data_IF_723161269864
#
_entry.id   IF_723161269864
#
_cell.length_a   1.000
_cell.length_b   1.000
_cell.length_c   1.000
_cell.angle_alpha   90.00
_cell.angle_beta   90.00
_cell.angle_gamma   90.00
#
_symmetry.space_group_name_H-M   'P 1'
#
loop_
_entity.id
_entity.type
_entity.pdbx_description
1 polymer ?
#
# COMPACT_ATOMS: atom_id res chain seq x y z
N UNK A 1 9.65 8.36 -0.56
CA UNK A 1 10.10 6.61 -0.77
C UNK A 1 8.59 6.02 0.07
N UNK A 2 8.07 4.99 -0.88
CA UNK A 2 7.38 4.03 -0.28
C UNK A 2 8.33 2.60 -0.30
N UNK A 3 8.21 1.77 0.67
CA UNK A 3 9.47 0.67 1.02
C UNK A 3 8.16 -0.26 0.91
N UNK A 4 8.91 -1.64 0.52
CA UNK A 4 8.13 -3.08 0.26
C UNK A 4 8.99 -3.82 1.07
N UNK A 5 8.67 -4.63 1.60
CA UNK A 5 9.23 -5.60 2.55
C UNK A 5 9.19 -7.45 1.90
N UNK A 6 9.93 -7.88 1.70
CA UNK A 6 10.19 -9.24 0.91
C UNK A 6 8.78 -9.87 0.63
N UNK A 7 8.37 -10.23 2.10
CA UNK A 7 7.31 -11.03 2.02
C UNK A 7 6.02 -10.04 1.57
N UNK A 8 5.66 -8.62 1.48
CA UNK A 8 4.66 -8.11 0.58
C UNK A 8 5.22 -8.28 -0.50
N UNK A 9 6.31 -8.08 -1.37
CA UNK A 9 6.84 -8.21 -2.80
C UNK A 9 5.88 -9.63 -3.19
N UNK A 10 6.86 -10.74 -2.09
CA UNK A 10 6.26 -12.13 -2.84
C UNK A 10 5.17 -12.30 -2.77
N UNK A 11 4.07 -12.18 -1.92
CA UNK A 11 2.69 -11.89 -1.66
C UNK A 11 2.18 -11.53 -3.07
N UNK A 12 2.36 -9.79 -3.69
CA UNK A 12 1.98 -8.99 -4.49
C UNK A 12 1.92 -9.83 -5.85
N UNK A 13 3.39 -10.52 -6.19
CA UNK A 13 3.53 -11.34 -7.64
C UNK A 13 2.69 -12.97 -6.98
N UNK A 14 2.66 -13.12 -5.91
CA UNK A 14 1.77 -14.34 -6.01
C UNK A 14 0.01 -14.11 -6.47
N UNK A 15 -0.34 -12.64 -6.43
CA UNK A 15 -1.89 -12.39 -6.62
C UNK A 15 -1.72 -11.84 -7.84
N UNK A 16 -0.97 -11.75 -8.41
CA UNK A 16 -0.68 -10.64 -9.74
C UNK A 16 -1.01 -12.49 -10.71
N UNK A 17 -0.56 -13.64 -10.54
CA UNK A 17 -0.10 -14.68 -10.81
C UNK A 17 -1.86 -14.98 -10.79
N UNK A 18 -2.60 -15.59 -9.41
CA UNK A 18 -3.48 -16.20 -9.44
C UNK A 18 -4.63 -15.56 -9.72
N UNK A 19 -4.64 -13.35 -9.92
CA UNK A 19 -5.69 -13.17 -10.48
C UNK A 19 -5.59 -13.06 -12.12
N UNK A 20 -4.20 -13.50 -12.60
CA UNK A 20 -4.12 -13.59 -14.33
C UNK A 20 -3.95 -12.03 -14.82
N UNK A 21 -3.27 -10.93 -13.79
CA UNK A 21 -2.84 -9.58 -14.06
C UNK A 21 -1.53 -9.59 -14.69
N UNK A 22 -1.61 -8.50 -15.62
CA UNK A 22 -0.47 -8.44 -16.30
C UNK A 22 0.67 -7.27 -16.10
N UNK A 23 1.92 -7.65 -16.87
CA UNK A 23 2.90 -6.44 -16.36
C UNK A 23 2.35 -5.04 -15.77
N UNK A 24 1.56 -4.45 -16.42
CA UNK A 24 1.18 -3.37 -16.32
C UNK A 24 0.14 -2.76 -15.20
N UNK A 25 -0.27 -4.00 -14.42
CA UNK A 25 -1.19 -3.58 -13.32
C UNK A 25 -0.15 -3.69 -11.87
N UNK A 26 -0.15 -2.94 -12.04
CA UNK A 26 1.27 -2.44 -10.23
C UNK A 26 0.06 -2.11 -9.22
N UNK A 27 0.69 -2.42 -8.00
CA UNK A 27 -0.17 -1.91 -6.67
C UNK A 27 0.27 -0.39 -6.78
N UNK A 28 -1.46 0.09 -6.43
CA UNK A 28 -1.46 1.63 -6.48
C UNK A 28 -2.03 1.48 -4.38
N UNK A 29 -1.29 2.73 -4.28
CA UNK A 29 -1.67 2.26 -2.45
C UNK A 29 -1.97 4.35 -2.70
N UNK A 30 -3.70 4.27 -2.25
CA UNK A 30 -3.81 5.53 -1.97
C UNK A 30 -4.64 5.78 -0.48
N UNK A 31 -4.99 6.76 0.06
CA UNK A 31 -5.30 7.53 1.20
C UNK A 31 -6.64 7.99 0.94
N UNK A 32 -7.51 7.97 1.63
CA UNK A 32 -9.33 8.38 1.73
C UNK A 32 -9.33 8.84 3.16
N UNK A 33 -10.61 9.76 3.31
CA UNK A 33 -10.81 10.20 4.58
C UNK A 33 -12.01 8.93 4.94
N UNK A 34 -11.85 8.39 6.23
CA UNK A 34 -12.89 7.43 6.73
C UNK A 34 -12.09 6.73 8.03
N UNK A 35 -12.89 5.93 8.29
CA UNK A 35 -12.61 4.85 9.50
C UNK A 35 -12.66 5.51 10.35
N UNK A 36 -12.32 4.65 11.69
CA UNK A 36 -12.29 5.02 13.05
C UNK A 36 -11.40 5.88 13.62
N UNK A 37 -9.88 6.39 12.94
CA UNK A 37 -9.29 7.28 13.16
C UNK A 37 -9.41 8.18 12.09
N UNK A 38 -10.35 8.43 11.05
CA UNK A 38 -10.18 9.85 10.07
C UNK A 38 -9.67 9.49 8.97
N UNK A 39 -8.76 8.92 8.71
CA UNK A 39 -7.67 8.12 7.14
C UNK A 39 -7.61 7.17 7.58
N UNK A 40 -7.82 6.11 5.97
CA UNK A 40 -7.53 4.84 5.51
C UNK A 40 -6.41 4.55 4.68
N UNK A 41 -5.70 3.71 4.45
CA UNK A 41 -5.15 3.12 3.59
C UNK A 41 -6.11 2.44 2.47
N UNK A 42 -6.16 2.29 1.23
CA UNK A 42 -6.68 1.72 0.02
C UNK A 42 -5.79 1.01 -1.17
N UNK A 43 -5.42 -0.16 -1.02
CA UNK A 43 -4.50 -0.96 -1.80
C UNK A 43 -5.43 -1.81 -3.03
N UNK A 44 -4.66 -1.90 -3.74
CA UNK A 44 -5.14 -2.34 -5.29
C UNK A 44 -4.74 -2.88 -6.31
N UNK A 45 -4.62 -3.50 -7.11
CA UNK A 45 -3.89 -3.18 -8.71
C UNK A 45 -4.70 -2.41 -9.26
N UNK A 46 -3.72 -1.39 -10.08
CA UNK A 46 -3.97 -0.63 -11.25
C UNK A 46 -3.09 -0.66 -12.38
N UNK A 47 -4.00 -0.62 -13.62
CA UNK A 47 -3.03 -0.72 -15.04
C UNK A 47 -3.02 1.07 -15.30
N UNK A 48 -3.93 1.94 -15.11
CA UNK A 48 -3.74 3.20 -15.49
C UNK A 48 -3.18 3.88 -14.64
N UNK A 49 -2.20 4.60 -15.04
CA UNK A 49 -1.13 5.73 -14.77
C UNK A 49 -1.69 7.30 -15.41
N UNK A 50 -1.85 8.07 -14.41
CA UNK A 50 -2.53 9.59 -14.74
C UNK A 50 -1.34 10.54 -14.39
N UNK A 51 -1.03 11.60 -14.96
CA UNK A 51 -0.18 12.36 -14.95
C UNK A 51 0.34 13.14 -13.70
N UNK A 52 -0.59 12.97 -12.47
CA UNK A 52 -0.27 13.21 -11.14
C UNK A 52 0.22 11.88 -10.19
N UNK A 53 0.24 10.80 -11.11
CA UNK A 53 0.67 9.39 -10.33
C UNK A 53 2.38 9.79 -9.79
N UNK A 54 2.57 9.10 -9.09
CA UNK A 54 4.13 8.82 -8.47
C UNK A 54 4.43 7.79 -8.27
N UNK A 55 5.61 6.97 -9.40
CA UNK A 55 5.63 5.84 -9.33
C UNK A 55 7.05 5.34 -8.56
N UNK A 56 6.63 4.71 -7.27
CA UNK A 56 7.95 4.19 -6.91
C UNK A 56 8.18 2.68 -7.63
N UNK A 57 9.26 2.25 -7.24
CA UNK A 57 10.22 1.23 -7.36
C UNK A 57 10.69 0.58 -6.23
N UNK A 58 10.33 -0.24 -5.80
CA UNK A 58 11.48 -1.42 -4.56
C UNK A 58 11.41 -2.95 -5.00
N UNK A 59 12.50 -3.46 -4.79
CA UNK A 59 12.56 -4.64 -5.27
C UNK A 59 11.80 -5.40 -6.17
N UNK A 60 11.36 -4.40 -7.42
CA UNK A 60 11.06 -4.76 -8.83
C UNK A 60 9.43 -4.88 -8.66
N UNK A 61 9.13 -4.56 -7.26
CA UNK A 61 7.46 -4.07 -7.20
C UNK A 61 7.68 -2.45 -7.46
N UNK A 62 6.37 -1.95 -8.70
CA UNK A 62 6.23 -0.91 -8.89
C UNK A 62 4.84 -0.11 -7.90
N UNK A 63 4.76 0.81 -7.18
CA UNK A 63 3.88 1.29 -6.57
C UNK A 63 3.52 2.26 -6.67
N UNK A 64 2.50 2.51 -7.54
CA UNK A 64 1.61 4.15 -8.12
C UNK A 64 0.78 4.63 -6.92
N UNK A 65 1.10 6.14 -6.29
CA UNK A 65 0.50 6.85 -5.61
C UNK A 65 0.09 7.93 -6.41
N UNK A 66 -1.13 8.70 -5.97
CA UNK A 66 -1.79 9.67 -6.16
C UNK A 66 -1.02 11.35 -5.55
N UNK A 67 -0.70 11.97 -6.31
CA UNK A 67 -0.47 13.49 -5.38
C UNK A 67 -0.72 13.59 -4.06
N UNK A 68 -2.26 13.59 -3.13
CA UNK A 68 -3.14 14.00 -2.71
C UNK A 68 -2.40 12.90 -1.57
N UNK A 69 -2.32 11.69 -1.97
CA UNK A 69 -2.16 9.97 -0.83
C UNK A 69 -0.47 10.25 -0.62
N UNK A 70 0.74 10.93 -1.34
CA UNK A 70 2.12 11.16 -1.04
C UNK A 70 2.28 11.25 0.32
N UNK A 71 1.63 13.06 0.47
CA UNK A 71 1.56 13.61 1.72
C UNK A 71 2.03 12.54 2.83
N UNK A 72 0.88 11.39 3.33
CA UNK A 72 0.64 10.44 3.99
C UNK A 72 1.46 9.74 4.12
N UNK A 73 1.86 9.30 3.02
CA UNK A 73 2.89 7.73 2.70
C UNK A 73 4.49 7.73 2.88
N UNK A 74 5.04 9.14 3.09
CA UNK A 74 6.28 9.20 2.86
C UNK A 74 6.88 8.38 4.05
N UNK A 75 7.90 7.53 3.80
CA UNK A 75 8.53 6.53 4.47
C UNK A 75 8.23 5.06 4.91
N UNK A 76 6.75 5.28 4.57
CA UNK A 76 5.85 3.93 4.73
C UNK A 76 6.13 3.08 4.12
N UNK A 77 6.25 1.66 5.06
CA UNK A 77 6.78 0.47 4.71
C UNK A 77 5.27 -0.34 4.53
N UNK A 78 5.42 -1.15 3.33
CA UNK A 78 3.94 -2.33 2.84
C UNK A 78 4.87 -2.91 3.54
N UNK A 79 4.04 -3.93 4.32
CA UNK A 79 4.33 -5.17 4.72
C UNK A 79 3.17 -6.26 4.65
N UNK A 80 3.45 -7.61 4.65
CA UNK A 80 2.68 -8.56 4.50
C UNK A 80 2.93 -9.30 5.90
N UNK A 81 1.90 -9.73 6.59
CA UNK A 81 1.43 -10.80 7.56
C UNK A 81 1.02 -11.91 7.17
N UNK A 82 1.21 -13.02 7.68
CA UNK A 82 0.84 -14.25 7.56
C UNK A 82 0.20 -14.75 9.18
N UNK A 83 0.50 -14.08 9.83
CA UNK A 83 0.75 -14.52 11.40
C UNK A 83 -0.93 -14.57 12.18
N UNK A 84 -0.66 -15.08 13.03
CA UNK A 84 -1.81 -15.59 14.25
C UNK A 84 -2.91 -14.41 14.25
N UNK A 85 -2.25 -13.07 13.99
CA UNK A 85 -2.96 -11.86 14.19
C UNK A 85 -3.77 -11.00 13.74
N UNK A 86 -3.50 -11.73 12.13
CA UNK A 86 -4.31 -11.41 11.34
C UNK A 86 -3.15 -11.70 9.84
N UNK A 87 -4.04 -12.68 8.66
CA UNK A 87 -3.40 -12.47 7.62
C UNK A 87 -3.61 -11.09 6.37
N UNK A 88 -3.03 -10.29 5.99
CA UNK A 88 -3.18 -9.43 5.26
C UNK A 88 -1.77 -8.26 4.93
N UNK A 89 -2.11 -7.74 3.84
CA UNK A 89 -1.22 -6.69 4.13
C UNK A 89 -1.36 -5.62 5.11
N UNK A 90 -0.16 -4.92 5.62
CA UNK A 90 -0.09 -4.08 6.86
C UNK A 90 0.79 -2.90 6.19
N UNK A 91 0.58 -1.53 6.64
CA UNK A 91 1.38 -0.29 6.59
C UNK A 91 1.92 -0.20 8.07
N UNK A 92 3.20 0.16 7.61
CA UNK A 92 4.04 0.60 8.94
C UNK A 92 4.50 2.04 8.19
N UNK A 93 3.53 3.41 9.23
CA UNK A 93 3.45 4.50 8.65
C UNK A 93 4.04 5.28 9.75
N UNK A 94 5.63 5.86 9.29
CA UNK A 94 6.00 6.87 10.45
C UNK A 94 5.40 7.86 10.55
N UNK A 95 4.47 8.50 9.64
CA UNK A 95 3.69 9.29 9.71
C UNK A 95 2.27 9.62 10.52
N UNK A 96 2.01 8.21 11.26
CA UNK A 96 1.29 7.90 11.50
C UNK A 96 1.42 8.28 13.19
N UNK A 97 0.26 9.18 13.72
CA UNK A 97 0.34 9.73 15.16
C UNK A 97 -0.55 8.28 16.01
N UNK A 98 -1.64 7.74 15.37
CA UNK A 98 -2.75 6.85 15.99
C UNK A 98 -2.56 5.84 14.89
N UNK A 99 -2.70 4.57 14.85
CA UNK A 99 -3.68 3.61 14.30
C UNK A 99 -4.60 2.61 14.74
N UNK A 100 -5.68 1.58 14.14
CA UNK A 100 -6.59 1.53 14.39
C UNK A 100 -5.78 -0.14 14.94
N UNK A 101 -6.73 -0.79 15.90
CA UNK A 101 -5.86 -2.24 15.99
C UNK A 101 -5.95 -2.91 14.63
N UNK A 102 -6.96 -2.93 13.61
CA UNK A 102 -6.87 -3.55 12.41
C UNK A 102 -5.70 -3.00 11.75
N UNK A 103 -4.98 -1.82 11.68
CA UNK A 103 -3.86 -1.57 10.60
C UNK A 103 -4.37 -0.47 9.49
N UNK A 104 -5.69 -0.53 9.62
CA UNK A 104 -6.42 0.23 7.98
C UNK A 104 -6.92 1.28 8.46
N UNK A 105 -6.86 1.73 9.52
CA UNK A 105 -7.12 3.25 9.83
C UNK A 105 -6.59 4.07 10.79
N UNK A 106 -5.76 5.22 10.16
CA UNK A 106 -5.00 6.02 10.84
C UNK A 106 -5.00 7.51 10.95
N UNK A 107 -4.80 7.87 12.28
CA UNK A 107 -4.62 10.13 12.05
C UNK A 107 -3.11 10.03 11.86
N UNK A 108 -2.79 11.42 11.18
CA UNK A 108 -1.69 12.01 11.35
C UNK A 108 -1.42 13.24 12.48
#
# INVERSE_FOLDING_TARGET
MIIVSEKAKERILELKKEEGRTENENIRVSVKGGGCSGLMYDLGFDGNLIETDHVFEDKGVKIIVDRKSLLYLAGTTLEFSDGLNGKGFQFVNPNASRTCGCGESFSV
#
